data_IF_847250473937
#
_entry.id   IF_847250473937
#
_cell.length_a   1.000
_cell.length_b   1.000
_cell.length_c   1.000
_cell.angle_alpha   90.00
_cell.angle_beta   90.00
_cell.angle_gamma   90.00
#
_symmetry.space_group_name_H-M   'P 1'
#
loop_
_entity.id
_entity.type
_entity.pdbx_description
1 polymer ?
#
# COMPACT_ATOMS: atom_id res chain seq x y z
N UNK A 1 -14.18 13.22 -2.76
CA UNK A 1 -13.74 12.42 -2.43
C UNK A 1 -12.52 12.36 -0.87
N UNK A 2 -12.04 11.65 -0.61
CA UNK A 2 -11.46 11.45 1.27
C UNK A 2 -9.88 12.38 0.76
N UNK A 3 -9.47 12.24 -0.35
CA UNK A 3 -8.05 12.90 -0.96
C UNK A 3 -8.13 14.34 -1.04
N UNK A 4 -9.53 14.75 -1.69
CA UNK A 4 -9.87 16.15 -2.16
C UNK A 4 -9.49 17.42 -1.34
N UNK A 5 -9.40 16.83 -0.19
CA UNK A 5 -9.26 18.05 1.34
C UNK A 5 -8.60 17.31 2.33
N UNK A 6 -7.54 16.64 1.49
CA UNK A 6 -6.39 16.08 2.34
C UNK A 6 -4.94 16.62 1.64
N UNK A 7 -4.54 17.89 2.82
CA UNK A 7 -2.83 18.17 2.08
C UNK A 7 -2.10 16.60 2.90
N UNK A 8 -2.04 15.92 3.31
CA UNK A 8 -1.58 14.86 3.88
C UNK A 8 -1.13 14.18 2.51
N UNK A 9 -2.01 13.65 2.11
CA UNK A 9 -1.64 12.57 0.55
C UNK A 9 -1.47 13.38 -0.77
N UNK A 10 -0.41 13.18 -1.25
CA UNK A 10 -0.49 13.79 -2.41
C UNK A 10 -0.91 12.60 -3.67
N UNK A 11 -2.14 13.43 -3.91
CA UNK A 11 -2.58 12.60 -5.64
C UNK A 11 -1.71 12.89 -6.20
N UNK A 12 -1.49 12.35 -7.51
CA UNK A 12 -0.41 11.94 -8.96
C UNK A 12 -1.64 11.35 -9.84
N UNK A 13 -2.29 12.41 -10.86
CA UNK A 13 -2.85 12.20 -12.23
C UNK A 13 -2.00 11.30 -13.27
N UNK A 14 -1.92 10.83 -13.52
CA UNK A 14 -0.69 10.60 -15.26
C UNK A 14 -1.38 9.16 -15.96
N UNK A 15 -0.56 9.67 -16.62
CA UNK A 15 -0.93 8.28 -17.78
C UNK A 15 -0.22 7.37 -17.73
N UNK A 16 -0.70 6.16 -18.07
CA UNK A 16 -0.16 4.68 -17.96
C UNK A 16 1.00 4.63 -18.58
N UNK A 17 1.74 5.77 -18.39
CA UNK A 17 2.92 5.00 -19.33
C UNK A 17 4.05 4.99 -18.41
N UNK A 18 4.78 3.88 -18.60
CA UNK A 18 6.27 3.57 -17.80
C UNK A 18 6.99 4.45 -17.16
N UNK A 19 7.32 5.56 -18.48
CA UNK A 19 8.42 6.77 -17.89
C UNK A 19 7.83 7.91 -17.12
N UNK A 20 6.15 7.68 -17.60
CA UNK A 20 5.59 8.94 -16.74
C UNK A 20 5.48 8.73 -15.13
N UNK A 21 5.24 7.27 -14.84
CA UNK A 21 5.25 6.73 -13.76
C UNK A 21 6.60 6.63 -12.78
N UNK A 22 7.76 6.53 -13.82
CA UNK A 22 9.06 6.37 -13.19
C UNK A 22 9.30 7.67 -12.72
N UNK A 23 9.37 8.98 -13.20
CA UNK A 23 9.31 10.00 -13.04
C UNK A 23 8.75 10.32 -11.58
N UNK A 24 7.17 10.29 -11.51
CA UNK A 24 6.32 10.38 -10.44
C UNK A 24 6.98 9.89 -9.25
N UNK A 25 7.70 8.68 -9.35
CA UNK A 25 8.38 8.05 -8.62
C UNK A 25 8.96 8.46 -7.80
N UNK A 26 10.40 8.49 -8.65
CA UNK A 26 11.47 9.73 -8.40
C UNK A 26 11.23 10.85 -7.44
N UNK A 27 10.00 11.51 -8.14
CA UNK A 27 10.11 12.79 -6.97
C UNK A 27 9.54 12.71 -5.99
N UNK A 28 8.33 11.76 -5.76
CA UNK A 28 7.81 11.40 -4.44
C UNK A 28 8.41 11.06 -3.21
N UNK A 29 9.71 10.58 -4.00
CA UNK A 29 10.97 9.82 -2.89
C UNK A 29 11.44 10.71 -1.70
N UNK A 30 11.33 11.89 -2.29
CA UNK A 30 11.95 12.76 -1.31
C UNK A 30 10.83 13.47 -0.37
N UNK A 31 9.50 13.45 -0.62
CA UNK A 31 8.38 13.98 0.30
C UNK A 31 8.04 13.08 1.40
N UNK A 32 7.53 13.48 2.09
CA UNK A 32 7.12 13.04 3.90
C UNK A 32 6.07 12.22 3.73
N UNK A 33 4.75 12.24 2.43
CA UNK A 33 3.42 12.51 2.74
C UNK A 33 3.48 11.20 2.17
N UNK A 34 1.94 10.19 2.17
CA UNK A 34 1.76 9.38 1.29
C UNK A 34 1.97 9.79 -0.11
N UNK A 35 1.40 8.79 -1.46
CA UNK A 35 1.16 9.84 -2.38
C UNK A 35 0.09 8.51 -3.18
N UNK A 36 -0.40 8.92 -3.94
CA UNK A 36 -2.04 7.69 -4.31
C UNK A 36 -1.76 8.30 -5.75
N UNK A 37 -1.28 7.39 -6.52
CA UNK A 37 -1.44 6.93 -7.73
C UNK A 37 -2.83 6.33 -8.57
N UNK A 38 -3.38 7.37 -9.78
CA UNK A 38 -4.53 7.62 -10.46
C UNK A 38 -4.19 7.36 -11.79
N UNK A 39 -4.21 6.36 -12.83
CA UNK A 39 -3.83 6.24 -14.07
C UNK A 39 -5.15 6.40 -14.81
N UNK A 40 -5.26 6.93 -16.03
CA UNK A 40 -5.85 6.42 -17.05
C UNK A 40 -6.68 5.26 -17.29
N UNK A 41 -6.61 4.33 -16.96
CA UNK A 41 -6.75 2.76 -17.07
C UNK A 41 -7.02 2.04 -16.08
N UNK A 42 -7.39 3.11 -14.52
CA UNK A 42 -7.73 2.61 -13.22
C UNK A 42 -9.21 3.05 -12.79
N UNK A 43 -9.61 2.20 -12.45
CA UNK A 43 -11.54 2.88 -11.72
C UNK A 43 -11.57 3.26 -10.59
N UNK A 44 -11.84 4.38 -10.18
CA UNK A 44 -11.92 4.90 -8.88
C UNK A 44 -13.26 4.20 -8.30
N UNK A 45 -13.63 3.74 -7.00
CA UNK A 45 -14.74 3.43 -6.44
C UNK A 45 -15.12 3.89 -5.47
N UNK A 46 -15.72 4.24 -4.62
CA UNK A 46 -15.79 4.32 -3.17
C UNK A 46 -15.02 3.06 -2.60
N UNK A 47 -14.39 3.21 -1.24
CA UNK A 47 -13.36 2.68 -0.67
C UNK A 47 -13.79 1.44 0.32
N UNK A 48 -14.36 0.71 -0.26
CA UNK A 48 -14.95 -0.55 0.68
C UNK A 48 -13.90 -1.58 1.10
N UNK A 49 -13.08 -2.45 0.19
CA UNK A 49 -11.73 -2.95 0.56
C UNK A 49 -10.49 -2.21 0.03
N UNK A 50 -9.42 -2.67 1.22
CA UNK A 50 -8.05 -2.07 0.78
C UNK A 50 -6.96 -3.73 1.27
N UNK A 51 -6.23 -3.55 -0.50
CA UNK A 51 -5.31 -4.78 -0.44
C UNK A 51 -3.90 -4.25 -0.01
N UNK A 52 -3.39 -4.95 1.51
CA UNK A 52 -2.24 -4.20 2.16
C UNK A 52 -1.01 -5.85 1.61
N UNK A 53 -0.40 -5.70 0.64
CA UNK A 53 0.58 -6.75 0.77
C UNK A 53 1.58 -6.62 2.01
N UNK A 54 1.85 -7.64 2.96
CA UNK A 54 2.47 -7.49 3.72
C UNK A 54 4.29 -8.71 3.33
N UNK A 55 4.90 -8.65 3.47
CA UNK A 55 6.19 -9.17 3.03
C UNK A 55 7.31 -8.86 4.67
N UNK A 56 8.28 -9.52 3.94
CA UNK A 56 9.04 -10.10 5.57
C UNK A 56 10.12 -8.61 5.91
N UNK A 57 10.01 -7.55 5.24
CA UNK A 57 10.57 -6.31 5.49
C UNK A 57 10.01 -5.44 6.38
N UNK A 58 10.65 -5.19 7.84
CA UNK A 58 10.01 -4.59 8.67
C UNK A 58 9.63 -3.06 8.10
N UNK A 59 9.79 -2.34 7.17
CA UNK A 59 8.63 -1.18 6.53
C UNK A 59 7.56 -1.50 6.34
N UNK A 60 7.24 -2.86 6.19
CA UNK A 60 5.80 -2.82 5.81
C UNK A 60 4.59 -2.69 7.18
N UNK A 61 5.31 -2.30 7.95
CA UNK A 61 4.28 -2.29 9.28
C UNK A 61 3.98 -0.75 9.41
N UNK A 62 4.94 0.37 8.56
CA UNK A 62 4.45 1.81 8.73
C UNK A 62 2.72 1.92 7.46
N UNK A 63 2.84 0.46 6.93
CA UNK A 63 0.87 1.00 6.21
C UNK A 63 -0.10 0.96 7.18
N UNK A 64 0.55 0.50 8.55
CA UNK A 64 -0.83 0.05 9.87
C UNK A 64 -1.06 1.23 9.94
N UNK A 65 -0.99 2.62 10.11
CA UNK A 65 -1.46 3.59 10.30
C UNK A 65 -2.48 4.14 9.26
N UNK A 66 -1.87 4.21 7.72
CA UNK A 66 -2.43 4.74 6.84
C UNK A 66 -3.66 3.56 6.45
N UNK A 67 -3.40 2.46 6.30
CA UNK A 67 -4.42 1.74 6.28
C UNK A 67 -5.89 1.80 7.44
N UNK A 68 -5.56 1.91 8.18
CA UNK A 68 -6.06 2.14 9.24
C UNK A 68 -7.00 3.19 9.68
N UNK A 69 -6.36 4.64 9.17
CA UNK A 69 -7.13 5.30 8.73
C UNK A 69 -7.93 6.35 8.18
N UNK A 70 -7.41 4.72 6.68
CA UNK A 70 -9.02 5.14 5.71
C UNK A 70 -9.61 4.22 5.91
N UNK A 71 -9.42 3.04 6.40
CA UNK A 71 -10.56 2.26 6.72
C UNK A 71 -11.60 3.30 7.98
N UNK A 72 -10.80 3.35 8.87
CA UNK A 72 -11.49 4.27 9.72
C UNK A 72 -12.50 5.55 9.02
N UNK A 73 -11.97 5.91 8.22
CA UNK A 73 -13.14 7.18 7.79
C UNK A 73 -13.76 6.64 6.68
N UNK A 74 -13.46 5.27 6.05
CA UNK A 74 -14.59 4.69 4.88
C UNK A 74 -15.82 3.51 5.25
N UNK A 75 -15.27 3.25 6.50
CA UNK A 75 -15.85 1.81 6.77
C UNK A 75 -15.20 0.60 6.10
N UNK A 76 -13.86 0.65 5.22
CA UNK A 76 -13.59 0.15 4.22
C UNK A 76 -12.73 -1.45 5.30
N UNK A 77 -12.75 -2.27 4.97
CA UNK A 77 -12.27 -3.75 5.22
C UNK A 77 -10.58 -4.06 4.63
N UNK A 78 -10.13 -4.34 5.53
CA UNK A 78 -8.44 -4.35 5.29
C UNK A 78 -7.94 -5.99 5.06
N UNK A 79 -7.62 -6.37 3.68
CA UNK A 79 -7.13 -7.29 3.48
C UNK A 79 -5.64 -7.39 3.62
N UNK A 80 -5.18 -7.92 4.60
CA UNK A 80 -2.79 -8.19 5.05
C UNK A 80 -3.26 -9.48 4.02
N UNK A 81 -2.45 -9.06 2.96
CA UNK A 81 -1.98 -10.24 1.89
C UNK A 81 -0.81 -10.65 2.48
N UNK A 82 -0.26 -11.78 3.18
CA UNK A 82 0.61 -12.17 3.55
C UNK A 82 1.77 -12.92 3.27
N UNK A 83 2.95 -12.64 2.81
CA UNK A 83 3.81 -13.26 1.83
C UNK A 83 3.91 -14.58 2.42
N UNK A 84 4.67 -15.59 1.20
CA UNK A 84 4.58 -17.15 1.77
C UNK A 84 6.21 -17.39 1.57
N UNK A 85 6.81 -16.79 2.71
CA UNK A 85 7.84 -16.69 2.91
C UNK A 85 9.04 -17.89 3.41
N UNK A 86 9.67 -18.39 3.89
CA UNK A 86 10.44 -19.65 5.23
C UNK A 86 10.56 -18.22 5.81
N UNK A 87 10.11 -18.47 7.24
CA UNK A 87 10.50 -18.18 8.32
C UNK A 87 9.10 -17.44 8.83
N UNK A 88 9.72 -16.77 9.91
CA UNK A 88 8.18 -16.44 10.64
C UNK A 88 7.83 -14.80 10.04
N UNK A 89 9.00 -13.70 9.27
CA UNK A 89 9.05 -12.21 9.60
C UNK A 89 7.59 -12.09 8.67
N UNK A 90 7.35 -11.94 7.66
CA UNK A 90 5.61 -11.52 7.22
C UNK A 90 5.25 -11.83 8.24
N UNK A 91 4.95 -13.05 9.06
CA UNK A 91 4.22 -13.67 9.98
C UNK A 91 3.65 -12.44 10.97
N UNK A 92 5.49 -12.07 11.51
CA UNK A 92 5.80 -11.05 12.96
C UNK A 92 4.90 -10.16 11.93
N UNK A 93 5.35 -9.40 10.65
CA UNK A 93 4.88 -7.84 10.90
C UNK A 93 3.29 -7.80 10.22
N UNK A 94 2.68 -9.15 9.74
CA UNK A 94 1.17 -8.84 9.76
C UNK A 94 0.63 -8.98 11.18
N UNK A 95 1.35 -9.57 12.29
CA UNK A 95 0.81 -9.46 13.60
C UNK A 95 1.11 -8.16 14.34
N UNK A 96 2.22 -7.35 13.84
CA UNK A 96 2.00 -5.97 14.13
C UNK A 96 1.17 -5.27 13.55
N UNK A 97 1.19 -5.26 12.28
CA UNK A 97 -0.52 -4.58 12.19
C UNK A 97 -2.03 -4.87 12.57
N UNK A 98 -1.66 -6.53 12.88
CA UNK A 98 -2.88 -6.63 13.80
C UNK A 98 -3.54 -6.02 14.92
N UNK A 99 -1.75 -5.87 15.50
CA UNK A 99 -2.14 -5.05 17.22
C UNK A 99 -2.57 -4.32 17.16
N UNK A 100 -1.71 -3.34 15.62
CA UNK A 100 -1.96 -2.04 16.00
C UNK A 100 -3.94 -1.74 15.65
N UNK A 101 -4.29 -2.29 14.61
CA UNK A 101 -5.44 -2.10 14.29
C UNK A 101 -6.47 -2.28 15.93
N UNK A 102 -6.08 -3.51 16.62
CA UNK A 102 -6.54 -4.33 18.18
C UNK A 102 -6.37 -3.12 18.98
N UNK A 103 -5.47 -2.46 19.06
CA UNK A 103 -5.54 -1.44 20.05
C UNK A 103 -6.16 0.09 19.74
N UNK A 104 -5.94 0.03 18.09
CA UNK A 104 -7.23 1.24 18.00
C UNK A 104 -8.72 0.68 18.33
N UNK A 105 -8.78 -0.54 17.22
CA UNK A 105 -10.54 -0.76 18.01
C UNK A 105 -10.94 -0.48 19.45
N UNK A 106 -9.89 -1.04 20.37
CA UNK A 106 -10.21 -0.39 22.00
C UNK A 106 -10.27 0.65 22.34
N UNK A 107 -9.97 1.37 21.23
CA UNK A 107 -10.58 3.21 21.94
C UNK A 107 -11.26 3.97 21.23
N UNK A 108 -12.17 2.94 19.74
CA UNK A 108 -12.96 4.47 19.34
C UNK A 108 -14.51 3.17 19.23
N UNK A 109 -15.54 3.63 18.91
CA UNK A 109 -16.89 3.01 18.97
C UNK A 109 -16.79 2.21 17.35
N UNK A 110 -16.34 2.34 16.64
CA UNK A 110 -16.61 2.12 15.51
C UNK A 110 -15.08 1.18 15.12
N UNK A 111 -15.77 -0.27 15.21
CA UNK A 111 -14.49 -1.46 14.76
C UNK A 111 -13.95 -1.30 13.13
N UNK A 112 -12.75 -1.76 13.40
CA UNK A 112 -11.26 -1.57 12.05
C UNK A 112 -12.27 -3.27 11.74
N UNK A 113 -12.33 -3.46 10.83
CA UNK A 113 -12.57 -5.48 10.07
C UNK A 113 -11.17 -5.43 9.51
N UNK A 114 -10.55 -6.37 9.62
CA UNK A 114 -9.63 -7.02 8.40
C UNK A 114 -9.37 -8.45 8.21
N UNK A 115 -9.13 -9.42 7.28
CA UNK A 115 -8.78 -10.37 6.96
C UNK A 115 -7.39 -10.73 7.03
N UNK A 116 -6.63 -11.85 7.06
CA UNK A 116 -5.42 -12.48 6.51
C UNK A 116 -5.64 -13.15 5.73
N UNK A 117 -4.64 -13.18 4.72
CA UNK A 117 -5.27 -14.32 3.04
C UNK A 117 -3.56 -14.25 2.99
N UNK A 118 -2.76 -15.58 2.99
CA UNK A 118 -1.49 -16.53 2.91
C UNK A 118 -1.25 -15.78 0.63
N UNK A 119 0.00 -15.14 0.45
CA UNK A 119 -0.05 -15.19 -0.84
C UNK A 119 0.51 -16.72 -0.93
N UNK A 120 0.81 -16.43 -2.60
CA UNK A 120 0.88 -18.00 -2.92
C UNK A 120 2.76 -17.83 -3.81
N UNK A 121 3.07 -16.30 -3.36
CA UNK A 121 4.27 -16.29 -3.52
C UNK A 121 5.20 -15.79 -2.20
N UNK A 122 5.78 -15.69 -2.39
CA UNK A 122 7.21 -14.81 -1.62
C UNK A 122 7.32 -13.46 -1.88
N UNK A 123 7.97 -12.79 -0.49
CA UNK A 123 8.09 -11.38 -0.14
C UNK A 123 8.71 -10.62 -1.88
N UNK A 124 9.21 -10.93 -2.93
CA UNK A 124 9.90 -10.78 -4.02
C UNK A 124 8.99 -10.59 -5.04
N UNK A 125 8.06 -11.74 -4.90
CA UNK A 125 6.87 -11.84 -5.84
C UNK A 125 5.30 -10.75 -5.36
N UNK A 126 5.45 -10.93 -4.05
CA UNK A 126 4.40 -10.36 -3.73
C UNK A 126 3.55 -9.27 -4.48
N UNK A 127 4.44 -8.57 -4.65
CA UNK A 127 3.18 -7.11 -5.08
C UNK A 127 3.09 -7.36 -6.48
N UNK A 128 3.38 -8.26 -7.69
CA UNK A 128 3.12 -8.41 -8.64
C UNK A 128 1.96 -9.80 -8.25
N UNK A 129 2.18 -10.79 -7.46
CA UNK A 129 0.97 -11.44 -7.11
C UNK A 129 -0.38 -10.03 -6.80
N UNK A 130 -0.57 -8.94 -6.28
CA UNK A 130 -1.38 -8.52 -5.77
C UNK A 130 -1.67 -7.78 -7.05
N UNK A 131 -0.80 -7.29 -7.64
CA UNK A 131 -1.27 -6.72 -8.72
C UNK A 131 -2.18 -7.45 -9.65
N UNK A 132 -1.63 -8.66 -10.09
CA UNK A 132 -2.21 -10.12 -10.43
C UNK A 132 -4.02 -10.40 -10.79
N UNK A 133 -3.95 -10.28 -9.26
CA UNK A 133 -4.60 -11.24 -8.67
C UNK A 133 -6.05 -9.68 -7.70
N UNK A 134 -6.03 -9.06 -8.62
CA UNK A 134 -7.23 -7.54 -8.37
C UNK A 134 -8.59 -8.41 -8.41
N UNK A 135 -8.76 -8.84 -8.99
CA UNK A 135 -10.27 -9.75 -9.40
C UNK A 135 -10.38 -10.84 -8.49
N UNK A 136 -9.82 -10.99 -7.96
CA UNK A 136 -10.15 -12.78 -6.65
C UNK A 136 -10.43 -11.15 -5.19
N UNK A 137 -9.46 -10.16 -5.11
CA UNK A 137 -9.71 -9.44 -4.04
C UNK A 137 -10.34 -8.43 -4.20
N UNK A 138 -10.90 -8.26 -5.09
CA UNK A 138 -12.10 -6.93 -5.46
C UNK A 138 -11.83 -5.87 -4.94
N UNK A 139 -10.74 -5.84 -4.62
CA UNK A 139 -10.34 -4.57 -3.61
C UNK A 139 -10.27 -3.07 -4.78
N UNK A 140 -10.35 -2.01 -3.60
CA UNK A 140 -10.51 -0.76 -4.16
C UNK A 140 -9.68 0.10 -4.43
N UNK A 141 -8.94 -0.18 -2.91
CA UNK A 141 -7.21 0.23 -3.17
C UNK A 141 -5.91 -0.47 -2.76
N UNK A 142 -5.15 -0.59 -3.92
CA UNK A 142 -3.79 -1.11 -3.25
C UNK A 142 -2.47 -0.14 -2.46
N UNK A 143 -2.29 -0.98 -1.48
CA UNK A 143 -1.65 0.16 -0.13
C UNK A 143 0.01 -0.89 -0.29
N UNK A 144 0.95 -0.32 -0.53
CA UNK A 144 2.09 -0.26 -0.88
C UNK A 144 3.00 0.31 -0.18
N UNK A 145 3.94 0.23 -0.11
CA UNK A 145 5.50 0.59 0.70
C UNK A 145 6.03 0.73 -0.50
N UNK A 146 6.71 2.36 -0.21
CA UNK A 146 7.54 2.34 -1.36
C UNK A 146 9.20 1.95 -1.42
N UNK A 147 9.97 1.78 -2.17
CA UNK A 147 11.46 1.17 -2.22
C UNK A 147 11.81 2.75 -1.44
N UNK A 148 13.11 1.97 -0.70
CA UNK A 148 13.87 2.84 -0.03
C UNK A 148 15.23 3.59 -1.30
N UNK A 149 15.92 2.25 -1.80
CA UNK A 149 16.66 2.61 -2.95
C UNK A 149 16.18 1.36 -4.24
N UNK A 150 16.76 1.97 -5.48
CA UNK A 150 16.29 0.98 -6.65
C UNK A 150 17.42 0.52 -6.44
N UNK A 151 18.05 -0.80 -6.63
CA UNK A 151 18.61 -1.78 -6.94
C UNK A 151 19.25 -1.85 -9.04
N UNK A 152 20.53 -2.37 -8.88
CA UNK A 152 20.57 -2.57 -10.33
C UNK A 152 19.61 -2.99 -11.45
N UNK A 153 19.03 -3.96 -10.29
CA UNK A 153 17.66 -4.92 -11.09
C UNK A 153 16.76 -3.71 -11.79
N UNK A 154 16.52 -2.68 -10.53
CA UNK A 154 15.24 -1.69 -10.59
C UNK A 154 15.41 -0.66 -11.83
N UNK A 155 17.00 -0.65 -11.86
CA UNK A 155 17.33 0.19 -12.81
C UNK A 155 16.98 -0.11 -14.11
N UNK A 156 17.20 -1.81 -14.28
CA UNK A 156 17.28 -2.52 -15.46
C UNK A 156 15.52 -2.51 -16.39
N UNK A 157 14.80 -2.77 -14.95
CA UNK A 157 13.60 -3.62 -14.84
C UNK A 157 12.47 -2.42 -14.77
N UNK A 158 13.24 -1.70 -14.00
CA UNK A 158 11.82 -0.56 -13.19
C UNK A 158 11.68 -1.20 -11.90
N UNK A 159 11.15 -0.93 -10.88
CA UNK A 159 11.03 -1.10 -9.39
C UNK A 159 9.42 -1.56 -9.22
N UNK A 160 9.19 -2.45 -8.39
CA UNK A 160 8.55 -3.26 -8.58
C UNK A 160 6.53 -2.45 -8.71
N UNK A 161 6.77 -1.54 -7.59
CA UNK A 161 5.80 -0.37 -7.58
C UNK A 161 5.37 0.11 -8.97
N UNK A 162 6.59 0.59 -10.08
CA UNK A 162 5.76 0.99 -11.16
C UNK A 162 5.10 -0.09 -12.15
N UNK A 163 5.64 -1.36 -11.39
CA UNK A 163 4.55 -2.67 -12.36
C UNK A 163 3.37 -2.57 -11.90
N UNK A 164 3.22 -2.85 -10.69
CA UNK A 164 2.08 -2.38 -9.99
C UNK A 164 1.18 -1.52 -10.26
N UNK A 165 2.11 -0.15 -10.48
CA UNK A 165 0.97 0.98 -11.07
C UNK A 165 0.29 1.13 -12.01
N UNK A 166 1.38 0.64 -13.06
CA UNK A 166 0.94 0.36 -14.48
C UNK A 166 -0.25 -0.77 -14.51
N UNK A 167 0.02 -1.96 -14.06
CA UNK A 167 -1.38 -2.80 -14.32
C UNK A 167 -2.50 -3.02 -13.60
N UNK A 168 -2.31 -1.93 -12.45
CA UNK A 168 -3.33 -1.93 -11.51
C UNK A 168 -4.85 -1.21 -12.24
N UNK A 169 -5.87 -1.78 -11.81
CA UNK A 169 -7.64 -0.94 -12.18
C UNK A 169 -7.83 -0.21 -11.38
N UNK A 170 -7.16 -0.02 -10.06
CA UNK A 170 -7.56 0.81 -9.37
C UNK A 170 -6.63 1.60 -8.47
N UNK A 171 -6.70 2.55 -7.96
CA UNK A 171 -5.76 3.17 -6.95
C UNK A 171 -4.79 2.52 -6.84
N UNK A 172 -3.12 3.19 -6.71
CA UNK A 172 -2.23 2.62 -5.89
C UNK A 172 -1.46 3.93 -4.76
N UNK A 173 -1.70 3.42 -4.29
CA UNK A 173 -1.08 4.23 -2.61
C UNK A 173 0.24 4.08 -2.38
N UNK A 174 0.83 4.67 -2.70
CA UNK A 174 2.63 4.52 -1.99
C UNK A 174 2.69 5.13 -0.66
N UNK A 175 3.34 4.31 1.00
CA UNK A 175 4.04 4.72 1.78
C UNK A 175 5.41 4.81 1.81
N UNK A 176 5.74 5.44 2.05
CA UNK A 176 7.14 5.76 2.04
C UNK A 176 7.92 5.47 3.58
N UNK A 177 8.69 4.32 3.34
CA UNK A 177 9.59 3.56 4.94
C UNK A 177 10.32 4.94 5.52
N UNK A 178 10.63 5.60 5.30
CA UNK A 178 11.43 6.87 5.84
C UNK A 178 10.89 7.15 7.85
N UNK A 179 11.47 6.57 8.56
CA UNK A 179 11.11 6.61 10.13
C UNK A 179 11.26 8.59 10.55
N UNK A 180 11.85 9.47 9.88
CA UNK A 180 12.41 11.19 9.77
C UNK A 180 10.89 11.75 9.14
N UNK A 181 9.83 10.79 8.56
CA UNK A 181 9.27 11.10 7.74
C UNK A 181 7.51 11.51 8.28
N UNK A 182 7.44 10.40 9.38
CA UNK A 182 5.86 9.73 10.08
C UNK A 182 6.54 10.68 11.23
N UNK A 183 6.17 11.62 11.72
CA UNK A 183 4.88 12.16 12.75
C UNK A 183 4.18 12.95 12.14
N UNK A 184 3.46 11.62 12.21
CA UNK A 184 1.59 12.10 11.82
C UNK A 184 1.37 11.57 13.01
N UNK A 185 0.76 12.59 13.79
CA UNK A 185 -0.14 13.17 14.47
C UNK A 185 0.40 12.99 16.18
N UNK A 186 0.36 14.03 16.71
CA UNK A 186 -0.18 15.06 18.19
C UNK A 186 -1.42 15.30 18.16
#
# INVERSE_FOLDING_TARGET
MIWENNDDIRVIQCTNNGRTIQKHLSECREERRPYLFITSTMTINPLRRLLVPVSMLEEETYKAEISTYIARKTGAHIILLQANDYGSHAQQNVNRIVTHIQKLNERIDQSISYEIVKARKDSFSLIKEASERQRDFQHDLLILTASREYGLDDWLFGPPERHAIKHALVPVMLVNPREDLFSLCD
#
